data_IF_487887265410
#
_entry.id   IF_487887265410
#
_cell.length_a   1.000
_cell.length_b   1.000
_cell.length_c   1.000
_cell.angle_alpha   90.00
_cell.angle_beta   90.00
_cell.angle_gamma   90.00
#
_symmetry.space_group_name_H-M   'P 1'
#
loop_
_entity.id
_entity.type
_entity.pdbx_description
1 polymer ?
#
# COMPACT_ATOMS: atom_id res chain seq x y z
N UNK A 1 -26.41 1.43 17.63
CA UNK A 1 -25.38 2.43 17.64
C UNK A 1 -24.75 2.74 16.00
N UNK A 2 -24.85 3.92 15.47
CA UNK A 2 -24.79 4.62 14.02
C UNK A 2 -23.27 4.81 14.76
N UNK A 3 -22.65 4.19 13.46
CA UNK A 3 -21.37 3.55 13.28
C UNK A 3 -21.12 5.52 12.25
N UNK A 4 -20.63 6.06 13.19
CA UNK A 4 -20.23 7.33 12.44
C UNK A 4 -18.51 7.65 12.21
N UNK A 5 -18.57 7.19 10.79
CA UNK A 5 -17.20 6.91 10.23
C UNK A 5 -17.04 8.63 10.18
N UNK A 6 -15.86 9.12 10.24
CA UNK A 6 -15.44 10.04 9.95
C UNK A 6 -15.55 10.61 8.16
N UNK A 7 -16.33 11.61 8.12
CA UNK A 7 -16.57 11.69 6.46
C UNK A 7 -14.87 13.06 6.11
N UNK A 8 -14.26 13.25 7.08
CA UNK A 8 -12.95 14.08 7.01
C UNK A 8 -12.09 12.95 7.68
N UNK A 9 -10.79 13.28 6.46
CA UNK A 9 -9.84 12.44 6.86
C UNK A 9 -8.61 13.19 5.96
N UNK A 10 -7.15 12.74 6.73
CA UNK A 10 -5.70 12.62 6.50
C UNK A 10 -5.40 11.85 5.60
N UNK A 11 -4.64 11.73 4.40
CA UNK A 11 -4.13 10.87 3.78
C UNK A 11 -2.59 11.49 3.47
N UNK A 12 -1.52 10.48 4.24
CA UNK A 12 -0.16 11.00 3.78
C UNK A 12 -0.04 10.09 3.20
N UNK A 13 1.58 10.13 2.02
CA UNK A 13 1.76 9.33 0.78
C UNK A 13 0.75 9.55 -0.14
N UNK A 14 0.12 10.92 0.06
CA UNK A 14 -0.85 11.57 -1.19
C UNK A 14 -0.71 11.07 -2.25
N UNK A 15 0.85 11.46 -2.80
CA UNK A 15 1.28 11.37 -4.08
C UNK A 15 1.88 10.24 -5.20
N UNK A 16 2.02 9.34 -3.63
CA UNK A 16 2.52 7.63 -3.74
C UNK A 16 1.26 6.75 -4.85
N UNK A 17 1.50 5.87 -4.94
CA UNK A 17 1.01 4.84 -5.95
C UNK A 17 -0.57 4.90 -5.24
N UNK A 18 -0.90 4.36 -4.43
CA UNK A 18 -1.88 4.34 -3.15
C UNK A 18 -2.50 5.72 -3.06
N UNK A 19 -1.88 6.22 -2.84
CA UNK A 19 -2.67 7.56 -2.58
C UNK A 19 -3.08 9.04 -3.37
N UNK A 20 -2.26 8.65 -5.14
CA UNK A 20 -3.31 8.88 -6.30
C UNK A 20 -4.28 8.36 -6.82
N UNK A 21 -4.81 7.11 -6.79
CA UNK A 21 -5.98 6.31 -6.70
C UNK A 21 -6.81 6.62 -5.37
N UNK A 22 -6.39 6.59 -4.10
CA UNK A 22 -7.27 6.94 -3.25
C UNK A 22 -8.28 7.76 -2.86
N UNK A 23 -7.20 8.91 -2.99
CA UNK A 23 -8.32 10.61 -2.59
C UNK A 23 -9.30 10.45 -3.98
N UNK A 24 -9.15 10.28 -5.47
CA UNK A 24 -10.15 11.12 -6.68
C UNK A 24 -11.52 9.64 -5.94
N UNK A 25 -10.89 8.41 -5.08
CA UNK A 25 -11.74 7.26 -4.80
C UNK A 25 -12.68 8.25 -3.66
N UNK A 26 -12.40 8.26 -2.43
CA UNK A 26 -12.86 9.02 -1.47
C UNK A 26 -13.44 10.45 -1.55
N UNK A 27 -12.87 11.54 -2.81
CA UNK A 27 -13.66 12.22 -3.22
C UNK A 27 -15.20 12.21 -3.80
N UNK A 28 -15.09 10.77 -4.71
CA UNK A 28 -16.43 10.51 -4.97
C UNK A 28 -17.60 10.06 -3.81
N UNK A 29 -16.59 9.85 -2.71
CA UNK A 29 -17.35 9.52 -1.89
C UNK A 29 -17.71 10.00 -0.88
N UNK A 30 -17.64 10.97 -1.12
CA UNK A 30 -18.32 12.79 -0.17
C UNK A 30 -17.26 12.76 1.08
N UNK A 31 -15.96 12.31 1.11
CA UNK A 31 -15.29 12.65 1.97
C UNK A 31 -14.15 13.96 1.63
N UNK A 32 -13.87 15.01 3.12
CA UNK A 32 -13.54 16.00 3.34
C UNK A 32 -11.79 15.63 3.23
N UNK A 33 -10.59 15.57 2.18
CA UNK A 33 -9.53 15.16 2.23
C UNK A 33 -8.31 16.04 2.64
N UNK A 34 -7.76 16.03 3.46
CA UNK A 34 -6.55 16.99 4.09
C UNK A 34 -5.59 15.38 3.41
N UNK A 35 -4.54 16.38 1.89
CA UNK A 35 -3.76 15.42 1.51
C UNK A 35 -2.21 15.98 2.00
N UNK A 36 -1.24 14.80 2.27
CA UNK A 36 -0.26 15.14 3.02
C UNK A 36 0.85 15.06 2.17
N UNK A 37 1.83 15.34 1.53
CA UNK A 37 2.72 14.75 0.88
C UNK A 37 4.55 15.72 0.77
N UNK A 38 5.29 15.57 0.73
CA UNK A 38 6.47 16.36 0.67
C UNK A 38 6.59 17.26 -0.36
N UNK A 39 6.19 16.75 -1.98
CA UNK A 39 6.49 17.75 -3.72
C UNK A 39 4.72 17.88 -4.03
N UNK A 40 4.68 19.44 -3.42
CA UNK A 40 3.12 20.07 -4.16
C UNK A 40 3.90 20.08 -5.71
N UNK A 41 4.58 20.01 -6.58
CA UNK A 41 4.97 20.01 -7.66
C UNK A 41 4.30 18.34 -8.47
N UNK A 42 4.71 17.50 -7.66
CA UNK A 42 4.02 16.41 -7.96
C UNK A 42 2.36 16.01 -7.58
N UNK A 43 1.81 16.79 -6.86
CA UNK A 43 0.42 17.13 -6.38
C UNK A 43 -0.26 17.77 -7.62
N UNK A 44 0.18 18.82 -7.84
CA UNK A 44 -0.53 19.82 -9.18
C UNK A 44 -0.95 19.11 -10.51
N UNK A 45 -0.55 17.91 -10.79
CA UNK A 45 -0.71 16.99 -11.83
C UNK A 45 -1.82 16.71 -11.49
N UNK A 46 -2.38 16.12 -10.59
CA UNK A 46 -3.67 15.31 -10.62
C UNK A 46 -4.92 16.27 -10.30
N UNK A 47 -5.70 16.13 -11.09
CA UNK A 47 -6.97 16.67 -11.27
C UNK A 47 -7.67 17.03 -9.73
N UNK A 48 -7.43 15.80 -8.58
CA UNK A 48 -7.55 16.03 -7.39
C UNK A 48 -7.22 17.20 -6.82
N UNK A 49 -6.32 18.09 -7.17
CA UNK A 49 -5.25 18.68 -6.27
C UNK A 49 -5.95 19.86 -5.58
N UNK A 50 -6.91 20.77 -6.53
CA UNK A 50 -7.57 21.88 -6.23
C UNK A 50 -9.00 21.52 -5.26
N UNK A 51 -9.41 19.88 -5.14
CA UNK A 51 -10.53 19.78 -4.34
C UNK A 51 -10.01 19.05 -2.57
N UNK A 52 -8.63 19.30 -2.49
CA UNK A 52 -8.49 18.91 -1.45
C UNK A 52 -7.84 20.20 -0.39
N UNK A 53 -7.72 19.75 0.99
CA UNK A 53 -6.77 20.81 1.36
C UNK A 53 -5.00 20.14 1.24
N UNK A 54 -4.29 20.80 0.27
CA UNK A 54 -3.03 19.97 0.69
C UNK A 54 -1.65 20.81 0.93
N UNK A 55 -1.39 20.00 2.23
CA UNK A 55 -0.33 20.28 3.03
C UNK A 55 1.25 19.69 2.82
N UNK A 56 2.20 21.10 2.46
CA UNK A 56 3.22 20.16 2.36
C UNK A 56 3.96 19.85 2.97
N UNK A 57 4.46 18.91 3.24
CA UNK A 57 4.81 18.16 5.29
C UNK A 57 5.57 16.91 4.11
N UNK A 58 7.23 16.72 5.02
CA UNK A 58 7.91 15.65 5.02
C UNK A 58 7.52 15.31 6.51
N UNK A 59 6.80 14.15 6.70
CA UNK A 59 6.64 13.61 8.01
C UNK A 59 8.11 12.87 8.97
N UNK A 60 9.07 13.12 7.84
CA UNK A 60 10.39 12.51 8.51
C UNK A 60 11.13 13.15 9.69
N UNK A 61 10.80 14.44 9.00
CA UNK A 61 11.69 15.98 9.56
C UNK A 61 10.12 16.40 11.44
N UNK A 62 10.90 16.66 12.22
CA UNK A 62 10.10 17.23 13.34
C UNK A 62 9.71 18.53 12.82
N UNK A 63 8.26 18.25 13.60
CA UNK A 63 6.79 19.07 12.46
C UNK A 63 6.35 20.08 13.87
N UNK A 64 6.31 21.34 13.83
CA UNK A 64 5.07 22.34 14.03
C UNK A 64 3.73 21.02 14.23
N UNK A 65 3.00 21.85 15.10
CA UNK A 65 1.53 21.17 15.41
C UNK A 65 1.10 21.26 13.86
N UNK A 66 0.20 20.25 13.64
CA UNK A 66 -1.05 20.34 12.27
C UNK A 66 -2.19 20.28 13.01
N UNK A 67 -2.52 21.81 12.63
CA UNK A 67 -4.22 21.57 12.91
C UNK A 67 -5.11 20.49 12.15
N UNK A 68 -5.50 19.83 13.28
CA UNK A 68 -6.10 18.68 12.30
C UNK A 68 -7.64 18.84 12.83
N UNK A 69 -8.11 19.91 13.42
CA UNK A 69 -9.61 20.05 13.87
C UNK A 69 -10.34 18.75 14.91
N UNK A 70 -11.63 18.14 14.28
CA UNK A 70 -12.01 17.25 15.33
C UNK A 70 -12.99 16.59 14.68
N UNK A 71 -12.89 15.24 15.01
CA UNK A 71 -13.51 14.00 14.05
C UNK A 71 -12.77 14.14 12.92
N UNK A 72 -11.83 13.70 12.86
CA UNK A 72 -10.84 13.18 11.26
C UNK A 72 -10.59 11.99 11.70
N UNK A 73 -10.40 10.99 10.92
CA UNK A 73 -9.22 10.17 10.60
C UNK A 73 -7.91 10.33 9.71
N UNK A 74 -7.75 9.03 10.07
CA UNK A 74 -6.35 8.71 9.22
C UNK A 74 -5.78 7.82 8.09
N UNK A 75 -5.91 7.85 6.89
CA UNK A 75 -5.28 6.68 6.06
C UNK A 75 -3.71 7.63 5.98
N UNK A 76 -2.88 6.35 7.07
CA UNK A 76 -1.29 6.21 6.88
C UNK A 76 -0.96 5.36 5.34
N UNK A 77 0.13 5.88 4.30
CA UNK A 77 0.29 5.06 2.94
C UNK A 77 1.76 5.56 2.86
N UNK A 78 2.40 6.95 3.79
CA UNK A 78 3.75 7.19 3.78
C UNK A 78 4.62 6.28 3.87
N UNK A 79 5.38 5.89 2.68
CA UNK A 79 6.60 5.44 3.02
C UNK A 79 7.40 5.40 2.19
N UNK A 80 9.01 5.31 2.39
CA UNK A 80 9.97 6.12 1.78
C UNK A 80 10.65 4.70 1.49
N UNK A 81 11.79 5.00 0.32
CA UNK A 81 12.80 3.96 -0.07
C UNK A 81 12.38 2.86 -0.45
N UNK A 82 10.69 2.77 -1.23
CA UNK A 82 10.76 1.71 -2.00
C UNK A 82 11.08 1.52 -3.56
N UNK A 83 11.69 -0.12 -4.01
CA UNK A 83 11.43 -0.47 -3.56
C UNK A 83 12.83 -1.64 -3.20
N UNK A 84 13.83 -0.82 -1.92
CA UNK A 84 14.86 -1.20 -1.66
C UNK A 84 14.44 -1.76 -0.46
N UNK A 85 13.78 -2.87 -0.38
CA UNK A 85 13.57 -3.78 0.53
C UNK A 85 14.21 -4.42 1.82
N UNK A 86 15.87 -4.05 1.47
CA UNK A 86 16.93 -4.58 2.46
C UNK A 86 17.18 -3.40 2.87
N UNK A 87 16.85 -2.11 2.42
CA UNK A 87 17.86 -0.67 3.07
C UNK A 87 17.78 -1.08 4.59
N UNK A 88 18.73 -0.14 4.89
CA UNK A 88 18.79 -0.10 6.56
C UNK A 88 17.54 1.11 7.15
N UNK A 89 17.66 2.24 5.90
CA UNK A 89 16.34 3.25 5.76
C UNK A 89 15.26 2.99 6.25
N UNK A 90 14.71 1.62 6.44
CA UNK A 90 13.43 1.37 6.88
C UNK A 90 13.48 1.11 8.24
N UNK A 91 14.25 0.63 9.19
CA UNK A 91 13.84 0.63 10.48
C UNK A 91 14.98 2.09 11.40
N UNK A 92 16.07 2.57 10.13
CA UNK A 92 16.80 3.90 11.07
C UNK A 92 15.94 4.96 10.83
N UNK A 93 15.38 5.11 9.93
CA UNK A 93 14.43 6.20 9.58
C UNK A 93 13.01 6.02 9.81
N UNK A 94 12.49 5.43 8.51
CA UNK A 94 11.19 5.18 8.77
C UNK A 94 10.31 4.75 9.48
N UNK A 95 10.58 3.50 10.10
CA UNK A 95 10.00 3.05 11.51
C UNK A 95 9.51 4.41 12.77
N UNK A 96 11.18 5.08 13.03
CA UNK A 96 11.06 5.94 14.08
C UNK A 96 10.20 7.14 13.55
N UNK A 97 10.43 7.74 11.93
CA UNK A 97 9.61 8.59 12.04
C UNK A 97 7.88 8.43 11.71
N UNK A 98 7.94 7.08 11.28
CA UNK A 98 6.21 7.01 11.39
C UNK A 98 5.40 6.92 12.22
N UNK A 99 5.97 6.12 13.22
CA UNK A 99 5.49 5.78 14.83
C UNK A 99 5.36 7.16 15.38
N UNK A 100 6.31 8.31 15.44
CA UNK A 100 6.25 9.33 16.27
C UNK A 100 5.40 10.20 15.54
N UNK A 101 5.40 10.32 13.77
CA UNK A 101 4.10 11.13 13.25
C UNK A 101 2.48 10.51 13.51
N UNK A 102 2.53 8.97 13.89
CA UNK A 102 1.47 8.47 13.95
C UNK A 102 1.41 9.12 15.66
N UNK A 103 1.72 8.27 16.42
CA UNK A 103 1.76 8.97 17.90
C UNK A 103 1.37 10.15 18.21
N UNK A 104 1.74 11.62 17.36
CA UNK A 104 1.44 12.88 17.80
C UNK A 104 0.07 12.91 17.05
N UNK A 105 -0.75 12.40 15.69
CA UNK A 105 -1.81 12.49 15.42
C UNK A 105 -2.97 11.82 16.97
N UNK A 106 -2.45 10.35 17.10
CA UNK A 106 -3.50 10.47 17.80
C UNK A 106 -3.36 10.64 19.52
N UNK A 107 -1.97 12.04 19.88
CA UNK A 107 -2.27 12.76 21.06
C UNK A 107 -3.23 13.60 20.50
N UNK A 108 -3.08 14.54 19.24
CA UNK A 108 -3.81 16.06 18.66
C UNK A 108 -5.38 15.41 18.53
N UNK A 109 -5.60 13.88 18.50
CA UNK A 109 -7.40 13.65 19.44
C UNK A 109 -7.64 12.83 17.76
N UNK A 110 -7.09 12.13 16.90
CA UNK A 110 -7.23 11.08 16.04
C UNK A 110 -7.89 10.22 16.54
N UNK A 111 -8.75 9.27 16.36
CA UNK A 111 -9.26 8.32 17.04
C UNK A 111 -9.66 7.39 15.93
N UNK A 112 -9.11 7.02 14.98
CA UNK A 112 -9.36 6.10 13.61
C UNK A 112 -8.56 6.44 12.51
N UNK A 113 -7.48 5.11 12.71
CA UNK A 113 -6.72 5.40 11.68
C UNK A 113 -6.42 3.72 10.93
N UNK A 114 -6.18 4.17 9.87
CA UNK A 114 -6.10 3.00 8.95
C UNK A 114 -4.51 3.33 7.95
N UNK A 115 -3.74 2.25 8.74
CA UNK A 115 -2.06 2.31 8.47
C UNK A 115 -1.95 1.44 7.06
N UNK A 116 -1.36 1.17 6.23
CA UNK A 116 -0.79 0.17 5.38
C UNK A 116 0.36 -0.59 5.50
N UNK A 117 -0.02 -2.16 6.12
CA UNK A 117 1.38 -2.80 6.11
C UNK A 117 1.64 -3.36 4.64
N UNK A 118 2.03 -4.67 4.60
CA UNK A 118 2.23 -5.64 3.66
C UNK A 118 2.79 -7.39 4.01
N UNK A 119 2.06 -7.53 3.04
CA UNK A 119 2.06 -8.90 2.73
C UNK A 119 3.54 -9.68 3.03
N UNK A 120 4.39 -9.14 2.84
CA UNK A 120 6.08 -9.41 3.45
C UNK A 120 6.15 -9.68 4.76
N UNK A 121 5.32 -9.28 5.51
CA UNK A 121 5.16 -9.21 7.17
C UNK A 121 5.16 -10.99 7.47
N UNK A 122 4.32 -11.40 6.76
CA UNK A 122 4.14 -12.91 6.68
C UNK A 122 5.56 -13.94 6.93
N UNK A 123 6.56 -13.41 5.45
CA UNK A 123 7.76 -13.91 5.36
C UNK A 123 7.42 -15.37 4.56
N UNK A 124 8.27 -15.81 4.59
CA UNK A 124 8.58 -17.32 3.70
C UNK A 124 7.45 -18.41 4.06
N UNK A 125 6.69 -17.89 4.22
CA UNK A 125 5.21 -18.90 4.48
C UNK A 125 4.55 -19.24 2.56
N UNK A 126 4.34 -20.40 2.40
CA UNK A 126 3.33 -20.56 1.16
C UNK A 126 1.96 -21.31 1.20
N UNK A 127 1.18 -20.98 0.10
CA UNK A 127 -0.02 -21.48 0.12
C UNK A 127 -0.93 -19.77 0.64
N UNK A 128 -2.32 -20.62 0.83
CA UNK A 128 -3.28 -19.57 1.55
C UNK A 128 -3.13 -18.89 2.75
N UNK A 129 -2.96 -17.26 2.40
CA UNK A 129 -2.43 -16.85 4.34
C UNK A 129 -3.70 -16.04 4.85
N UNK A 130 -4.09 -16.48 5.78
CA UNK A 130 -5.11 -16.05 6.94
C UNK A 130 -4.21 -14.45 7.07
N UNK A 131 -5.56 -13.22 7.48
CA UNK A 131 -4.97 -12.14 7.85
C UNK A 131 -4.30 -12.59 9.49
N UNK A 132 -4.63 -13.52 10.77
CA UNK A 132 -4.61 -13.94 11.83
C UNK A 132 -3.16 -14.67 11.72
N UNK A 133 -2.78 -15.01 10.61
CA UNK A 133 -1.39 -15.61 10.48
C UNK A 133 0.14 -14.92 11.41
N UNK A 134 0.74 -15.80 11.84
CA UNK A 134 1.89 -15.67 12.69
C UNK A 134 2.97 -14.43 11.33
N UNK A 135 3.08 -13.59 12.01
CA UNK A 135 4.28 -12.89 11.18
C UNK A 135 6.11 -13.50 11.39
N UNK A 136 6.27 -13.13 10.58
CA UNK A 136 7.74 -13.86 10.31
C UNK A 136 8.05 -13.10 9.49
N UNK A 137 9.04 -11.71 9.37
CA UNK A 137 9.32 -11.03 8.56
C UNK A 137 10.81 -11.06 8.12
N UNK A 138 11.26 -11.39 7.24
CA UNK A 138 12.92 -11.69 6.73
C UNK A 138 13.67 -10.50 5.37
N UNK A 139 12.65 -9.64 5.61
CA UNK A 139 13.46 -8.08 5.22
C UNK A 139 13.66 -7.22 6.03
N UNK A 140 14.56 -6.03 6.06
CA UNK A 140 14.38 -4.38 6.66
C UNK A 140 13.06 -3.86 6.54
N UNK A 141 12.89 -3.99 5.08
CA UNK A 141 11.38 -3.59 4.93
C UNK A 141 9.90 -3.99 6.04
N UNK A 142 9.34 -5.48 5.72
CA UNK A 142 8.72 -5.94 6.75
C UNK A 142 9.29 -5.83 7.95
N UNK A 143 10.49 -6.44 8.54
CA UNK A 143 10.83 -5.77 9.80
C UNK A 143 9.97 -4.44 10.41
N UNK A 144 10.18 -3.52 9.61
CA UNK A 144 9.89 -2.44 10.25
C UNK A 144 8.71 -1.95 10.07
N UNK A 145 7.82 -2.84 9.18
CA UNK A 145 6.24 -2.31 8.90
C UNK A 145 5.66 -3.20 10.44
N UNK A 146 6.13 -4.34 10.57
CA UNK A 146 5.53 -5.30 11.57
C UNK A 146 5.81 -4.36 12.90
N UNK A 147 6.78 -3.84 13.03
CA UNK A 147 7.35 -3.55 14.33
C UNK A 147 6.89 -1.65 14.43
N UNK A 148 6.48 -1.38 13.48
CA UNK A 148 5.43 -0.26 13.33
C UNK A 148 3.92 -0.50 14.20
N UNK A 149 3.40 -1.84 13.58
CA UNK A 149 1.88 -2.41 13.98
C UNK A 149 2.63 -2.79 15.80
N UNK A 150 2.99 -3.35 15.66
CA UNK A 150 3.44 -3.82 17.25
C UNK A 150 3.66 -2.94 17.99
N UNK A 151 4.10 -1.61 17.75
CA UNK A 151 4.46 -0.40 18.39
C UNK A 151 3.14 1.08 18.72
N UNK A 152 2.21 0.65 17.66
CA UNK A 152 0.59 1.02 17.25
C UNK A 152 0.02 0.32 18.23
N UNK A 153 -0.07 -1.07 18.51
CA UNK A 153 -1.18 -1.74 19.36
C UNK A 153 -0.41 -1.34 21.03
N UNK A 154 0.99 -1.64 21.24
CA UNK A 154 1.26 -1.20 22.60
C UNK A 154 0.78 0.38 23.08
N UNK A 155 1.11 1.32 21.67
CA UNK A 155 0.23 2.91 22.28
C UNK A 155 -1.60 2.96 22.44
N UNK A 156 -2.13 1.76 21.95
CA UNK A 156 -3.45 1.36 21.75
C UNK A 156 -3.67 1.40 23.40
N UNK A 157 -3.13 0.58 23.92
CA UNK A 157 -3.56 0.49 25.36
C UNK A 157 -3.39 1.74 26.32
N UNK A 158 -2.10 2.91 26.30
CA UNK A 158 -2.70 3.75 27.12
C UNK A 158 -3.03 4.85 26.25
N UNK A 159 -3.55 4.79 25.01
CA UNK A 159 -4.19 6.06 23.97
C UNK A 159 -5.21 5.11 23.40
N UNK A 160 -6.59 4.62 23.85
CA UNK A 160 -7.52 3.98 23.32
C UNK A 160 -7.88 4.60 21.60
N UNK A 161 -7.44 3.99 19.81
CA UNK A 161 -7.90 4.46 19.15
C UNK A 161 -8.30 3.30 18.08
N UNK A 162 -9.29 2.87 17.28
CA UNK A 162 -9.79 2.21 16.75
C UNK A 162 -8.38 2.26 15.17
N UNK A 163 -7.53 1.30 15.08
CA UNK A 163 -6.36 0.51 14.63
C UNK A 163 -6.75 -0.44 13.43
N UNK A 164 -6.65 0.05 12.15
CA UNK A 164 -6.85 -1.15 10.87
C UNK A 164 -5.99 -1.14 10.23
N UNK A 165 -5.00 -2.43 10.48
CA UNK A 165 -3.59 -2.55 9.80
C UNK A 165 -3.76 -3.09 8.82
N UNK A 166 -3.66 -2.91 7.28
CA UNK A 166 -4.15 -3.03 5.83
C UNK A 166 -2.71 -3.92 5.15
N UNK A 167 -2.69 -4.98 4.75
CA UNK A 167 -1.36 -5.72 4.56
C UNK A 167 -2.20 -5.92 2.87
N UNK A 168 -1.26 -5.18 2.51
CA UNK A 168 -1.27 -5.18 1.21
C UNK A 168 -0.71 -6.40 0.06
N UNK A 169 -1.08 -7.16 -0.49
CA UNK A 169 -0.53 -7.87 -1.37
C UNK A 169 0.04 -7.48 -2.77
N UNK A 170 0.23 -8.09 -3.75
CA UNK A 170 0.77 -7.03 -4.97
C UNK A 170 -0.58 -6.39 -5.60
N UNK A 171 -0.30 -5.36 -6.53
CA UNK A 171 -1.11 -4.63 -6.94
C UNK A 171 -0.06 -4.01 -8.56
N UNK A 172 -1.27 -3.96 -8.82
CA UNK A 172 -0.81 -2.71 -10.24
C UNK A 172 -1.75 -2.21 -10.99
N UNK A 173 -1.39 -1.04 -11.88
CA UNK A 173 -2.20 -0.13 -12.69
C UNK A 173 -1.37 1.20 -12.07
N UNK A 174 -2.53 2.92 -12.93
CA UNK A 174 -1.82 3.50 -12.97
C UNK A 174 -1.11 4.34 -11.59
N UNK A 175 0.57 4.96 -12.24
CA UNK A 175 1.21 4.94 -10.92
C UNK A 175 2.11 4.58 -10.46
N UNK A 176 2.23 2.93 -10.44
CA UNK A 176 3.12 1.72 -10.26
C UNK A 176 4.16 2.41 -10.52
N UNK A 177 5.43 1.80 -9.56
CA UNK A 177 6.71 2.11 -9.86
C UNK A 177 7.17 1.12 -11.41
N UNK A 178 7.74 1.93 -12.07
CA UNK A 178 8.38 1.84 -13.69
C UNK A 178 9.01 0.08 -13.23
N UNK A 179 9.71 0.18 -11.94
CA UNK A 179 10.67 -1.44 -12.40
C UNK A 179 9.43 -2.85 -12.23
N UNK A 180 8.46 -2.56 -11.87
CA UNK A 180 7.56 -3.68 -11.43
C UNK A 180 7.43 -4.16 -12.84
N UNK A 181 7.17 -5.20 -12.73
CA UNK A 181 6.86 -6.17 -14.11
C UNK A 181 5.83 -5.70 -15.34
N UNK A 182 4.40 -5.05 -14.96
CA UNK A 182 3.40 -4.81 -16.07
C UNK A 182 4.03 -3.44 -16.56
N UNK A 183 4.24 -2.51 -15.86
CA UNK A 183 5.11 -1.42 -16.40
C UNK A 183 6.03 -1.81 -17.13
N UNK A 184 6.96 -2.66 -16.99
CA UNK A 184 8.16 -3.23 -17.58
C UNK A 184 8.04 -3.51 -19.09
N UNK A 185 6.53 -4.36 -19.17
CA UNK A 185 5.84 -4.94 -20.14
C UNK A 185 5.79 -3.88 -20.97
N UNK A 186 4.82 -2.85 -20.47
CA UNK A 186 3.91 -1.81 -21.09
C UNK A 186 4.75 -1.27 -21.65
N UNK A 187 5.81 -0.92 -20.91
CA UNK A 187 7.30 0.31 -21.78
C UNK A 187 7.96 -0.61 -22.83
N UNK A 188 8.11 -1.80 -22.66
CA UNK A 188 9.01 -2.32 -23.75
C UNK A 188 7.82 -2.78 -24.98
N UNK A 189 6.56 -2.92 -24.80
CA UNK A 189 5.13 -3.28 -25.94
C UNK A 189 5.56 -1.34 -26.61
N UNK A 190 5.32 -0.56 -25.54
CA UNK A 190 4.90 0.68 -26.37
C UNK A 190 6.68 1.45 -27.33
N UNK A 191 7.99 0.73 -26.71
CA UNK A 191 9.30 0.68 -27.68
C UNK A 191 8.97 -0.17 -28.52
N UNK A 192 7.89 -1.01 -28.82
CA UNK A 192 8.33 -1.86 -29.98
C UNK A 192 9.58 -2.79 -29.93
N UNK A 193 10.22 -2.99 -29.02
CA UNK A 193 11.10 -4.09 -28.50
C UNK A 193 10.67 -5.86 -28.78
N UNK A 194 11.15 -6.47 -29.55
CA UNK A 194 11.01 -7.73 -29.97
C UNK A 194 11.13 -8.70 -28.94
N UNK A 195 11.05 -8.44 -27.91
CA UNK A 195 11.45 -9.97 -26.88
C UNK A 195 11.47 -8.82 -25.27
N UNK A 196 10.62 -9.85 -24.65
CA UNK A 196 10.29 -9.27 -22.97
C UNK A 196 11.08 -10.41 -22.20
N UNK A 197 12.24 -10.26 -21.55
CA UNK A 197 12.97 -11.19 -20.84
C UNK A 197 12.06 -11.56 -19.30
N UNK A 198 11.93 -12.67 -19.01
CA UNK A 198 11.18 -13.17 -17.55
C UNK A 198 11.86 -14.54 -17.16
N UNK A 199 11.62 -14.42 -15.84
CA UNK A 199 11.42 -15.81 -15.23
C UNK A 199 10.56 -16.35 -16.01
N UNK A 200 10.45 -17.91 -15.51
CA UNK A 200 9.50 -19.21 -16.08
C UNK A 200 8.46 -18.38 -15.63
N UNK A 201 7.90 -17.68 -14.89
CA UNK A 201 6.74 -17.47 -14.58
C UNK A 201 5.62 -18.02 -13.59
N UNK A 202 6.02 -19.28 -13.32
CA UNK A 202 5.33 -20.51 -12.69
C UNK A 202 5.16 -19.80 -11.31
N UNK A 203 5.38 -19.10 -10.25
CA UNK A 203 5.44 -18.55 -9.11
C UNK A 203 3.81 -18.03 -9.12
N UNK A 204 2.76 -18.05 -8.20
CA UNK A 204 1.95 -17.74 -7.93
C UNK A 204 1.78 -16.68 -6.98
N UNK A 205 1.15 -15.52 -7.57
CA UNK A 205 1.11 -14.57 -6.37
C UNK A 205 -0.30 -13.95 -6.65
N UNK A 206 -0.95 -13.34 -5.43
CA UNK A 206 -2.13 -12.17 -5.32
C UNK A 206 -2.13 -11.07 -6.22
N UNK A 207 -2.66 -10.51 -7.37
CA UNK A 207 -2.28 -9.75 -7.99
C UNK A 207 -3.32 -8.84 -7.74
N UNK A 208 -3.90 -7.72 -7.55
CA UNK A 208 -5.24 -7.07 -7.12
C UNK A 208 -4.97 -5.38 -8.20
N UNK A 209 -6.09 -5.20 -9.18
CA UNK A 209 -5.98 -3.94 -9.34
C UNK A 209 -5.97 -2.71 -8.56
N UNK A 210 -5.41 -1.64 -8.76
CA UNK A 210 -5.27 -0.60 -7.33
C UNK A 210 -6.78 0.08 -7.54
N UNK A 211 -7.98 0.15 -8.10
CA UNK A 211 -9.05 0.38 -7.92
C UNK A 211 -9.48 -0.85 -7.29
N UNK A 212 -9.33 -1.72 -7.38
CA UNK A 212 -9.95 -3.06 -6.20
C UNK A 212 -8.96 -2.27 -5.09
N UNK A 213 -7.95 -2.21 -4.77
CA UNK A 213 -7.12 -2.30 -3.31
C UNK A 213 -7.75 -1.03 -2.79
N UNK A 214 -7.89 0.28 -3.95
CA UNK A 214 -8.64 1.29 -3.14
C UNK A 214 -10.07 1.58 -2.58
N UNK A 215 -10.91 0.28 -2.83
CA UNK A 215 -12.20 0.15 -2.48
C UNK A 215 -12.02 -0.71 -1.34
N UNK A 216 -11.25 -1.46 -1.42
CA UNK A 216 -10.90 -2.71 -0.11
C UNK A 216 -10.74 -1.37 0.92
N UNK A 217 -9.29 -1.00 0.90
CA UNK A 217 -9.13 0.08 1.96
C UNK A 217 -10.27 1.18 2.52
N UNK A 218 -11.00 1.29 1.29
CA UNK A 218 -12.08 2.47 1.33
C UNK A 218 -13.00 0.99 2.31
N UNK A 219 -14.03 0.09 1.98
CA UNK A 219 -14.46 -0.33 2.56
C UNK A 219 -13.61 -1.26 4.02
N UNK A 220 -12.31 -1.38 4.50
CA UNK A 220 -12.42 -2.13 5.54
C UNK A 220 -12.46 -0.42 6.31
N UNK A 221 -11.87 0.95 5.88
CA UNK A 221 -11.92 2.00 6.98
C UNK A 221 -13.45 2.10 7.55
N UNK A 222 -14.57 1.95 6.45
CA UNK A 222 -16.20 2.06 7.10
C UNK A 222 -16.53 0.61 7.76
N UNK A 223 -16.04 -0.43 7.92
CA UNK A 223 -16.08 -1.38 8.67
C UNK A 223 -15.81 -1.14 10.22
N UNK A 224 -15.17 0.01 10.45
CA UNK A 224 -14.66 0.36 11.98
C UNK A 224 -14.67 -0.51 12.89
N UNK A 225 -13.69 -1.56 12.61
CA UNK A 225 -13.22 -2.70 13.43
C UNK A 225 -11.85 -2.73 13.64
N UNK A 226 -11.51 -2.56 14.59
CA UNK A 226 -9.63 -3.23 14.71
C UNK A 226 -9.38 -4.27 14.28
N UNK A 227 -7.97 -4.21 13.74
CA UNK A 227 -7.22 -5.35 13.72
C UNK A 227 -6.59 -5.61 12.58
N UNK A 228 -5.84 -6.48 12.13
CA UNK A 228 -4.93 -7.02 10.67
C UNK A 228 -5.87 -7.28 9.46
N UNK A 229 -5.91 -6.78 8.43
CA UNK A 229 -6.50 -7.16 7.39
C UNK A 229 -5.58 -7.48 6.09
N UNK A 230 -5.83 -8.50 5.26
CA UNK A 230 -5.99 -8.79 4.12
C UNK A 230 -6.28 -7.67 3.18
N UNK A 231 -5.53 -7.40 2.34
CA UNK A 231 -5.72 -6.73 0.95
C UNK A 231 -5.54 -7.37 -0.65
N UNK A 232 -6.43 -8.06 -0.93
CA UNK A 232 -5.85 -9.25 -1.81
C UNK A 232 -7.10 -9.49 -2.70
N UNK A 233 -6.99 -10.10 -3.86
CA UNK A 233 -8.08 -10.96 -4.75
C UNK A 233 -8.47 -12.09 -3.85
N UNK A 234 -7.88 -12.80 -3.06
CA UNK A 234 -8.01 -14.08 -2.84
C UNK A 234 -8.08 -15.49 -3.88
N UNK A 235 -7.60 -14.80 -5.34
CA UNK A 235 -7.08 -15.66 -6.41
C UNK A 235 -5.62 -15.17 -6.69
N UNK A 236 -4.80 -16.48 -6.59
CA UNK A 236 -3.59 -16.72 -6.98
C UNK A 236 -3.65 -16.87 -8.36
N UNK A 237 -2.36 -16.15 -9.01
CA UNK A 237 -2.04 -16.36 -10.73
C UNK A 237 -0.46 -16.46 -10.75
N UNK A 238 -0.05 -17.08 -11.69
CA UNK A 238 0.62 -17.23 -12.25
C UNK A 238 1.53 -15.67 -12.68
N UNK A 239 2.48 -15.31 -12.76
CA UNK A 239 3.08 -14.20 -13.27
C UNK A 239 3.26 -14.68 -14.62
N UNK A 240 3.44 -15.79 -15.46
CA UNK A 240 3.32 -16.12 -16.58
C UNK A 240 2.04 -15.53 -17.14
N UNK A 241 0.93 -16.18 -16.73
CA UNK A 241 -0.42 -15.79 -16.96
C UNK A 241 -0.84 -14.23 -17.01
N UNK A 242 -0.34 -13.17 -15.77
CA UNK A 242 -0.15 -12.38 -15.74
C UNK A 242 0.11 -10.94 -16.57
N UNK A 243 1.83 -11.65 -17.17
CA UNK A 243 2.00 -11.52 -18.10
C UNK A 243 1.39 -11.68 -19.62
N UNK A 244 1.27 -12.69 -19.94
CA UNK A 244 0.41 -13.15 -21.30
C UNK A 244 -0.73 -12.44 -21.08
N UNK A 245 -1.56 -12.46 -20.23
CA UNK A 245 -2.78 -11.53 -20.37
C UNK A 245 -3.17 -10.06 -20.70
N UNK A 246 -1.87 -9.73 -19.72
CA UNK A 246 -1.67 -7.90 -20.14
C UNK A 246 -0.96 -8.12 -21.71
N UNK A 247 -0.24 -9.12 -21.96
CA UNK A 247 -0.47 -9.03 -23.74
C UNK A 247 -1.22 -8.83 -24.97
N UNK A 248 -2.19 -9.97 -23.80
CA UNK A 248 -3.43 -9.91 -25.28
C UNK A 248 -4.03 -9.04 -24.73
N UNK A 249 -4.43 -8.14 -23.64
CA UNK A 249 -5.26 -6.99 -23.73
C UNK A 249 -4.43 -5.50 -24.09
N UNK A 250 -3.17 -5.74 -24.67
CA UNK A 250 -2.11 -4.96 -25.58
C UNK A 250 -2.53 -4.91 -26.86
N UNK A 251 -2.80 -6.02 -27.00
CA UNK A 251 -2.89 -6.40 -28.48
C UNK A 251 -1.31 -6.88 -29.24
N UNK A 252 -0.39 -7.13 -28.29
CA UNK A 252 1.11 -7.09 -28.54
C UNK A 252 1.34 -8.36 -29.04
N UNK A 253 2.16 -8.30 -30.26
CA UNK A 253 2.91 -9.66 -30.70
C UNK A 253 4.52 -10.16 -29.53
N UNK A 254 4.91 -9.07 -29.14
CA UNK A 254 6.24 -8.88 -27.87
C UNK A 254 6.65 -10.64 -27.63
N UNK A 255 7.79 -10.48 -28.03
CA UNK A 255 7.72 -12.68 -27.64
C UNK A 255 8.28 -12.55 -25.95
N UNK A 256 7.95 -13.51 -25.38
CA UNK A 256 7.67 -13.49 -24.19
C UNK A 256 8.70 -14.86 -24.10
N UNK A 257 10.37 -14.01 -23.91
CA UNK A 257 11.40 -14.62 -23.24
C UNK A 257 11.89 -15.39 -21.58
N UNK A 258 10.51 -16.17 -22.13
CA UNK A 258 10.60 -17.25 -20.34
C UNK A 258 11.53 -17.77 -19.98
N UNK A 259 12.41 -18.43 -18.77
CA UNK A 259 13.30 -18.56 -18.04
C UNK A 259 14.85 -17.57 -18.25
N UNK A 260 14.76 -16.62 -18.70
CA UNK A 260 15.76 -15.85 -19.11
C UNK A 260 16.43 -15.45 -17.18
N UNK A 261 15.50 -14.76 -16.64
CA UNK A 261 15.78 -14.53 -15.09
C UNK A 261 15.69 -15.94 -13.83
N UNK A 262 16.82 -16.02 -13.19
CA UNK A 262 16.11 -17.44 -11.79
C UNK A 262 15.00 -16.91 -11.20
N UNK A 263 14.46 -17.52 -10.89
CA UNK A 263 13.36 -17.41 -9.61
C UNK A 263 14.63 -16.52 -8.45
N UNK A 264 13.97 -15.50 -7.74
CA UNK A 264 13.81 -14.81 -6.40
C UNK A 264 14.00 -16.02 -5.43
N UNK A 265 14.79 -16.08 -4.50
CA UNK A 265 15.09 -16.95 -3.30
C UNK A 265 14.51 -16.07 -2.28
N UNK A 266 13.96 -14.99 -2.29
CA UNK A 266 13.63 -14.11 -1.38
C UNK A 266 11.99 -14.67 -0.68
N UNK A 267 11.31 -14.78 -1.58
CA UNK A 267 10.14 -15.03 -1.74
C UNK A 267 9.10 -16.60 -2.17
N UNK A 268 8.29 -17.38 -1.40
CA UNK A 268 7.97 -18.80 -1.61
C UNK A 268 7.48 -18.70 -3.29
N UNK A 269 7.65 -19.95 -3.71
CA UNK A 269 6.63 -20.00 -5.02
C UNK A 269 5.58 -19.51 -5.26
N UNK A 270 4.68 -20.30 -4.09
CA UNK A 270 3.43 -19.99 -4.03
C UNK A 270 2.60 -19.57 -2.61
N UNK A 271 2.11 -17.83 -3.10
CA UNK A 271 1.45 -17.65 -1.71
C UNK A 271 0.43 -16.10 -2.05
N UNK A 272 -0.68 -16.62 -1.39
CA UNK A 272 -1.85 -15.34 -1.47
C UNK A 272 -2.48 -15.07 -0.12
N UNK A 273 -3.20 -14.26 -0.60
CA UNK A 273 -4.37 -13.55 0.85
C UNK A 273 -5.27 -14.89 0.86
N UNK A 274 -5.81 -14.62 1.83
CA UNK A 274 -7.47 -15.15 2.56
C UNK A 274 -7.89 -13.84 2.31
N UNK A 275 -9.25 -13.74 1.81
CA UNK A 275 -9.41 -12.53 1.96
C UNK A 275 -10.80 -11.96 2.73
N UNK A 276 -10.56 -10.64 3.40
CA UNK A 276 -11.03 -10.28 4.82
C UNK A 276 -12.44 -9.43 4.39
N UNK A 277 -12.30 -8.54 3.38
CA UNK A 277 -12.97 -7.60 2.87
C UNK A 277 -13.62 -8.19 1.40
N UNK A 278 -14.83 -8.27 1.15
CA UNK A 278 -16.15 -8.72 0.61
C UNK A 278 -16.50 -7.68 -0.50
#
# INVERSE_FOLDING_TARGET
>A
MINNVHKKVIVTGATGFIGQNLIPHLIKKGYEITAISRTPQKAKVFDWYAKVNFIQKDISQHHEEIDIGQNIGLFHLAWQDLPNYNSPHHYEKNLPSNYNFIKKMILSGIKHILVTGTCFEYGFQSGPISSSAKTHPNNSYAIAKDNLRQHLELLNNDHPFLLQWARLFYMYGRGQNSNSIIPQLDEAIDKNEKKFNMSEGEQLRDYLPIIKVVEQLHKLYEKSKSGSYNICSGQPISVRNLVEARRLEKRSKIDLNFGYYPYSSLEPMAFWGIKDIE
#
